data_IF_759837797867
#
_entry.id   IF_759837797867
#
_cell.length_a   1.000
_cell.length_b   1.000
_cell.length_c   1.000
_cell.angle_alpha   90.00
_cell.angle_beta   90.00
_cell.angle_gamma   90.00
#
_symmetry.space_group_name_H-M   'P 1'
#
loop_
_entity.id
_entity.type
_entity.pdbx_description
1 polymer ?
#
# COMPACT_ATOMS: atom_id res chain seq x y z
N UNK A 1 -41.97 26.54 26.28
CA UNK A 1 -41.10 26.79 25.56
C UNK A 1 -40.74 25.97 24.02
N UNK A 2 -40.71 26.01 23.13
CA UNK A 2 -40.95 25.45 21.92
C UNK A 2 -39.92 24.80 21.90
N UNK A 3 -39.56 22.99 21.67
CA UNK A 3 -38.30 22.81 21.72
C UNK A 3 -37.71 22.93 20.35
N UNK A 4 -37.08 23.33 20.08
CA UNK A 4 -35.72 23.49 18.52
C UNK A 4 -36.39 21.57 18.63
N UNK A 5 -36.92 21.55 16.89
CA UNK A 5 -36.83 19.89 16.33
C UNK A 5 -35.50 20.48 15.60
N UNK A 6 -34.90 19.15 16.45
CA UNK A 6 -33.07 18.61 15.31
C UNK A 6 -33.78 17.43 13.96
N UNK A 7 -33.52 18.88 12.86
CA UNK A 7 -33.89 18.05 11.94
C UNK A 7 -32.67 17.25 11.34
N UNK A 8 -31.56 17.60 11.52
CA UNK A 8 -30.90 16.51 11.26
C UNK A 8 -29.52 16.26 12.29
N UNK A 9 -28.77 15.16 12.44
CA UNK A 9 -27.29 15.23 13.63
C UNK A 9 -26.38 14.62 13.20
N UNK A 10 -25.47 14.94 12.33
CA UNK A 10 -24.39 14.21 12.46
C UNK A 10 -23.13 13.86 12.82
N UNK A 11 -22.71 12.25 13.29
CA UNK A 11 -21.63 12.47 14.20
C UNK A 11 -20.72 11.85 13.53
N UNK A 12 -19.43 12.21 13.46
CA UNK A 12 -18.27 11.82 12.57
C UNK A 12 -17.80 10.75 13.31
N UNK A 13 -17.24 9.25 12.65
CA UNK A 13 -16.89 8.72 13.47
C UNK A 13 -15.33 8.25 13.59
N UNK A 14 -15.28 8.86 14.66
CA UNK A 14 -13.85 9.78 14.61
C UNK A 14 -12.50 8.36 15.29
N UNK A 15 -12.68 7.33 15.42
CA UNK A 15 -12.33 5.95 15.69
C UNK A 15 -11.89 5.09 14.23
N UNK A 16 -13.06 5.46 13.25
CA UNK A 16 -12.75 5.12 11.81
C UNK A 16 -11.83 5.75 11.45
N UNK A 17 -12.39 7.28 11.13
CA UNK A 17 -11.30 8.05 10.46
C UNK A 17 -10.01 8.06 10.89
N UNK A 18 -9.42 7.68 12.06
CA UNK A 18 -8.34 7.97 12.62
C UNK A 18 -7.74 6.65 11.80
N UNK A 19 -8.22 5.73 11.34
CA UNK A 19 -7.69 4.36 10.82
C UNK A 19 -7.78 4.52 9.17
N UNK A 20 -8.58 5.62 8.57
CA UNK A 20 -9.01 6.09 7.63
C UNK A 20 -7.13 6.91 7.44
N UNK A 21 -7.40 7.68 8.26
CA UNK A 21 -5.78 8.91 8.18
C UNK A 21 -4.70 7.82 8.18
N UNK A 22 -4.60 6.36 8.79
CA UNK A 22 -3.31 5.74 8.49
C UNK A 22 -2.93 5.42 7.10
N UNK A 23 -4.52 4.89 6.65
CA UNK A 23 -4.23 4.95 5.07
C UNK A 23 -3.95 5.51 4.39
N UNK A 24 -4.46 7.09 4.56
CA UNK A 24 -4.71 7.99 3.57
C UNK A 24 -3.72 9.91 3.63
N UNK A 25 -3.28 10.11 5.27
CA UNK A 25 -2.61 10.57 5.45
C UNK A 25 -1.01 10.89 5.99
N UNK A 26 -1.20 9.92 7.16
CA UNK A 26 0.16 9.91 7.93
C UNK A 26 -0.08 8.71 8.68
N UNK A 27 1.63 8.15 8.72
CA UNK A 27 1.89 7.27 9.77
C UNK A 27 3.53 7.08 10.09
N UNK A 28 3.14 7.54 11.07
CA UNK A 28 4.92 7.35 11.62
C UNK A 28 6.33 6.56 11.20
N UNK A 29 5.39 5.37 11.80
CA UNK A 29 6.37 4.48 10.88
C UNK A 29 6.83 4.53 9.54
N UNK A 30 6.11 5.25 8.55
CA UNK A 30 6.14 5.41 7.36
C UNK A 30 7.16 6.13 6.83
N UNK A 31 8.45 6.13 5.78
CA UNK A 31 9.30 7.06 4.85
C UNK A 31 8.06 8.64 5.06
N UNK A 32 8.96 9.63 5.35
CA UNK A 32 7.91 10.97 4.89
C UNK A 32 7.03 10.94 6.08
N UNK A 33 6.43 9.81 6.91
CA UNK A 33 5.67 9.98 7.35
C UNK A 33 3.97 10.38 5.95
N UNK A 34 3.98 9.74 5.46
CA UNK A 34 2.79 9.49 5.03
C UNK A 34 2.11 8.08 4.96
N UNK A 35 0.61 8.44 4.07
CA UNK A 35 -0.55 7.44 4.41
C UNK A 35 0.18 6.02 4.00
N UNK A 36 -0.07 4.75 4.31
CA UNK A 36 0.00 3.23 3.56
C UNK A 36 -0.34 3.32 2.43
N UNK A 37 -1.16 3.61 2.15
CA UNK A 37 -1.87 3.16 0.39
C UNK A 37 -1.07 4.30 -0.26
N UNK A 38 -0.57 5.46 0.29
CA UNK A 38 0.05 6.76 -0.70
C UNK A 38 1.13 6.19 -1.24
N UNK A 39 2.24 5.66 0.05
CA UNK A 39 3.19 4.66 -0.24
C UNK A 39 3.14 3.72 -1.02
N UNK A 40 1.96 2.91 -0.73
CA UNK A 40 2.02 1.43 -1.96
C UNK A 40 1.96 2.24 -3.23
N UNK A 41 1.08 3.21 -3.78
CA UNK A 41 1.12 3.28 -4.54
C UNK A 41 2.25 3.94 -5.27
N UNK A 42 3.12 4.47 -4.80
CA UNK A 42 4.32 5.79 -4.78
C UNK A 42 5.22 4.31 -5.43
N UNK A 43 5.66 3.57 -4.59
CA UNK A 43 6.60 2.35 -4.32
C UNK A 43 5.98 1.22 -5.73
N UNK A 44 4.65 0.77 -6.17
CA UNK A 44 4.15 0.22 -7.40
C UNK A 44 4.23 1.01 -8.78
N UNK A 45 4.51 2.46 -8.59
CA UNK A 45 4.42 3.04 -10.08
C UNK A 45 5.94 2.85 -10.12
N UNK A 46 6.95 2.57 -9.42
CA UNK A 46 8.56 2.53 -8.97
C UNK A 46 8.67 1.27 -9.57
N UNK A 47 7.91 0.64 -9.31
CA UNK A 47 7.78 -1.20 -9.14
C UNK A 47 7.84 -1.49 -10.84
N UNK A 48 6.89 -0.71 -11.34
CA UNK A 48 6.42 -0.93 -12.95
C UNK A 48 7.33 -0.22 -14.01
N UNK A 49 8.57 0.79 -13.37
CA UNK A 49 9.02 1.76 -13.89
C UNK A 49 10.10 1.38 -14.44
N UNK A 50 10.67 0.39 -13.24
CA UNK A 50 11.67 -0.58 -12.29
C UNK A 50 11.15 -1.96 -13.52
N UNK A 51 10.20 -2.64 -13.52
CA UNK A 51 10.33 -3.72 -14.69
C UNK A 51 10.40 -3.30 -16.25
N UNK A 52 10.00 -2.06 -16.35
CA UNK A 52 10.02 -2.04 -18.00
C UNK A 52 11.47 -1.53 -18.04
N UNK A 53 12.42 -0.90 -17.13
CA UNK A 53 13.54 -0.40 -17.70
C UNK A 53 14.50 -1.69 -17.61
N UNK A 54 13.65 -3.02 -16.73
CA UNK A 54 14.85 -4.28 -17.03
C UNK A 54 14.54 -4.92 -18.24
N UNK A 55 13.48 -4.78 -18.84
CA UNK A 55 13.03 -4.91 -20.09
C UNK A 55 13.59 -4.57 -21.17
N UNK A 56 13.57 -3.50 -21.02
CA UNK A 56 15.14 -2.70 -21.82
C UNK A 56 16.47 -2.59 -21.80
N UNK A 57 17.23 -2.68 -20.52
CA UNK A 57 18.38 -3.29 -20.80
C UNK A 57 18.46 -4.90 -21.06
N UNK A 58 17.44 -5.88 -21.04
CA UNK A 58 17.60 -6.95 -21.64
C UNK A 58 17.23 -7.04 -23.04
N UNK A 59 16.54 -5.70 -24.05
CA UNK A 59 17.11 -5.89 -25.20
C UNK A 59 17.97 -5.30 -25.48
N UNK A 60 18.56 -4.37 -24.95
CA UNK A 60 20.02 -3.88 -25.00
C UNK A 60 21.12 -4.96 -25.05
N UNK A 61 20.70 -6.02 -24.13
CA UNK A 61 21.54 -6.92 -24.14
C UNK A 61 22.94 -6.84 -22.51
N UNK A 62 22.66 -5.38 -22.12
CA UNK A 62 23.02 -5.21 -21.04
C UNK A 62 22.87 -5.98 -19.58
N UNK A 63 23.24 -7.00 -18.84
CA UNK A 63 23.34 -8.20 -18.16
C UNK A 63 23.60 -7.14 -17.30
N UNK A 64 24.60 -6.45 -17.10
CA UNK A 64 24.97 -5.73 -15.50
C UNK A 64 23.78 -4.86 -15.40
N UNK A 65 22.92 -3.89 -16.53
CA UNK A 65 21.89 -3.49 -16.25
C UNK A 65 20.81 -4.31 -15.56
N UNK A 66 20.55 -5.24 -16.27
CA UNK A 66 19.44 -6.12 -15.40
C UNK A 66 19.72 -6.44 -14.04
N UNK A 67 20.54 -6.83 -13.93
CA UNK A 67 20.92 -7.51 -12.42
C UNK A 67 21.12 -5.82 -11.63
N UNK A 68 21.72 -5.18 -11.79
CA UNK A 68 21.78 -3.85 -10.77
C UNK A 68 19.75 -3.24 -10.48
N UNK A 69 19.03 -3.50 -11.37
CA UNK A 69 17.74 -3.19 -11.46
C UNK A 69 16.92 -4.58 -10.99
N UNK A 70 17.41 -6.11 -10.97
CA UNK A 70 16.92 -6.40 -10.46
C UNK A 70 16.71 -6.42 -8.77
N UNK A 71 18.03 -6.09 -8.51
CA UNK A 71 18.20 -5.74 -7.32
C UNK A 71 17.59 -4.91 -6.26
N UNK A 72 17.28 -3.75 -7.02
CA UNK A 72 16.54 -2.76 -6.89
C UNK A 72 14.65 -2.98 -6.52
N UNK A 73 14.34 -3.79 -7.51
CA UNK A 73 13.34 -4.50 -7.30
C UNK A 73 12.92 -5.23 -6.26
N UNK A 74 14.10 -6.10 -6.00
CA UNK A 74 13.92 -6.70 -4.34
C UNK A 74 14.12 -5.17 -3.13
N UNK A 75 15.01 -4.44 -3.45
CA UNK A 75 14.73 -3.49 -2.30
C UNK A 75 13.27 -2.87 -2.56
N UNK A 76 12.76 -2.86 -3.81
CA UNK A 76 11.35 -2.14 -3.71
C UNK A 76 10.47 -3.06 -2.46
N UNK A 77 10.19 -4.71 -2.68
CA UNK A 77 9.32 -5.42 -2.62
C UNK A 77 9.47 -5.47 -0.99
N UNK A 78 10.80 -5.81 -0.38
CA UNK A 78 11.06 -6.29 0.54
C UNK A 78 11.60 -4.93 1.91
N UNK A 79 12.01 -3.96 1.13
CA UNK A 79 12.54 -2.51 1.78
C UNK A 79 14.36 -2.92 2.41
N UNK A 80 14.68 -2.05 2.56
CA UNK A 80 15.92 -2.11 3.14
C UNK A 80 16.60 -3.17 3.91
N UNK A 81 15.14 -3.45 5.04
CA UNK A 81 15.47 -4.49 5.86
C UNK A 81 14.96 -6.36 5.96
N UNK A 82 14.98 -6.01 4.32
CA UNK A 82 14.27 -7.57 3.84
C UNK A 82 15.70 -8.28 3.80
N UNK A 83 15.42 -9.66 4.24
CA UNK A 83 15.54 -10.69 3.79
C UNK A 83 16.84 -11.15 2.77
N UNK A 84 16.47 -10.48 1.82
CA UNK A 84 17.05 -10.57 0.58
C UNK A 84 17.43 -9.38 0.03
N UNK A 85 17.08 -8.30 0.60
CA UNK A 85 18.02 -7.01 0.44
C UNK A 85 19.61 -6.95 0.31
N UNK A 86 20.32 -6.25 -0.44
CA UNK A 86 21.46 -6.14 -0.45
C UNK A 86 22.48 -5.98 -1.90
N UNK A 87 23.25 -6.02 -1.77
CA UNK A 87 24.48 -5.76 -2.92
C UNK A 87 24.24 -7.27 -3.07
N UNK A 88 23.47 -7.96 -3.87
CA UNK A 88 23.09 -9.02 -4.86
C UNK A 88 23.31 -8.87 -6.15
N UNK A 89 24.34 -7.67 -7.00
CA UNK A 89 24.66 -7.80 -8.24
C UNK A 89 26.23 -8.33 -7.93
N UNK A 90 27.47 -8.38 -6.56
CA UNK A 90 28.39 -7.99 -6.17
C UNK A 90 28.90 -6.83 -6.53
N UNK A 91 28.29 -5.60 -7.19
CA UNK A 91 29.40 -4.58 -7.65
C UNK A 91 29.78 -3.18 -6.44
N UNK A 92 29.38 -4.08 -5.14
CA UNK A 92 29.82 -3.32 -4.23
C UNK A 92 28.95 -2.11 -3.65
N UNK A 93 27.27 -1.47 -4.48
CA UNK A 93 26.24 -0.85 -4.02
C UNK A 93 25.45 -1.46 -3.72
N UNK A 94 24.65 -1.36 -3.12
CA UNK A 94 23.20 -1.42 -2.82
C UNK A 94 22.58 -0.64 -3.91
N UNK A 95 21.66 -1.10 -4.93
CA UNK A 95 20.98 -0.32 -5.56
C UNK A 95 19.62 -0.29 -5.05
N UNK A 96 18.92 1.18 -4.83
CA UNK A 96 17.59 1.10 -3.72
C UNK A 96 16.77 1.81 -4.64
N UNK A 97 15.79 1.13 -5.39
CA UNK A 97 14.80 2.52 -6.66
C UNK A 97 13.62 2.83 -5.27
N UNK A 98 13.59 2.75 -3.98
CA UNK A 98 12.42 3.16 -3.20
C UNK A 98 13.22 3.57 -2.27
N UNK A 99 11.72 3.86 -1.31
CA UNK A 99 12.01 4.92 0.30
C UNK A 99 12.45 3.44 1.14
N UNK A 100 12.72 2.67 1.17
CA UNK A 100 13.35 1.56 1.86
C UNK A 100 12.01 0.68 2.89
N UNK A 101 11.39 0.99 2.62
CA UNK A 101 10.37 0.70 3.98
C UNK A 101 9.28 -1.01 3.16
N UNK A 102 9.78 -0.89 2.02
CA UNK A 102 9.31 -2.63 1.57
C UNK A 102 8.23 -2.40 1.71
N UNK A 103 7.07 -2.63 -0.11
CA UNK A 103 5.68 -3.54 -0.18
C UNK A 103 5.35 -4.19 0.91
N UNK A 104 6.14 -5.34 1.13
CA UNK A 104 6.04 -6.60 1.82
C UNK A 104 6.44 -6.72 3.46
N UNK A 105 6.03 -7.42 4.08
CA UNK A 105 6.59 -7.16 5.49
C UNK A 105 8.05 -7.83 5.73
N UNK A 106 8.59 -7.01 6.41
CA UNK A 106 10.16 -6.95 6.70
C UNK A 106 10.42 -7.14 8.41
N UNK A 107 12.02 -7.22 8.34
CA UNK A 107 12.35 -7.17 10.02
C UNK A 107 11.97 -6.01 10.75
N UNK A 108 11.45 -4.86 10.35
CA UNK A 108 10.93 -3.74 11.06
C UNK A 108 9.66 -3.39 10.82
N UNK A 109 9.08 -3.69 9.38
CA UNK A 109 7.69 -3.07 9.19
C UNK A 109 6.94 -3.88 8.45
N UNK A 110 5.72 -3.32 8.67
CA UNK A 110 4.74 -4.31 8.24
C UNK A 110 4.17 -4.90 6.77
N UNK A 111 4.80 -3.36 6.10
CA UNK A 111 4.87 -3.22 4.75
C UNK A 111 3.78 -2.49 4.35
N UNK A 112 4.05 -1.85 2.90
CA UNK A 112 2.62 -0.85 2.27
C UNK A 112 1.16 -1.66 2.64
N UNK A 113 1.97 -2.93 1.56
CA UNK A 113 0.58 -3.24 1.44
C UNK A 113 -0.47 -4.10 2.68
N UNK A 114 -0.06 -5.00 3.48
CA UNK A 114 -0.44 -5.12 4.60
C UNK A 114 -0.78 -4.39 5.55
N UNK A 115 0.25 -2.85 6.02
CA UNK A 115 -0.51 -1.51 6.37
C UNK A 115 -1.66 -1.16 5.81
N UNK A 116 -1.95 -0.81 4.57
CA UNK A 116 -3.09 -0.53 4.14
C UNK A 116 -3.93 -2.01 3.78
N UNK A 117 -4.02 -3.06 3.97
CA UNK A 117 -5.26 -4.46 4.41
C UNK A 117 -5.89 -3.58 5.66
N UNK A 118 -4.73 -4.05 6.78
CA UNK A 118 -4.49 -3.84 8.47
C UNK A 118 -5.60 -2.50 8.38
N UNK A 119 -5.10 -1.23 8.41
CA UNK A 119 -5.73 -0.38 8.94
C UNK A 119 -7.32 -0.04 8.03
N UNK A 120 -7.46 -0.20 7.34
CA UNK A 120 -8.62 -0.35 6.11
C UNK A 120 -9.62 -0.88 7.15
N UNK A 121 -9.13 -2.53 7.29
CA UNK A 121 -10.10 -3.51 7.98
C UNK A 121 -10.24 -3.45 9.78
N UNK A 122 -9.30 -2.12 10.57
CA UNK A 122 -9.67 -1.51 11.72
C UNK A 122 -10.62 -0.52 11.50
N UNK A 123 -10.41 0.22 10.17
CA UNK A 123 -11.67 1.56 10.11
C UNK A 123 -13.10 0.64 9.72
N UNK A 124 -13.13 -0.12 9.86
CA UNK A 124 -14.54 -0.77 9.09
C UNK A 124 -15.00 -1.90 10.46
N UNK A 125 -14.08 -1.79 11.39
CA UNK A 125 -13.99 -2.75 12.36
C UNK A 125 -14.68 -1.85 14.05
N UNK A 126 -14.60 -0.89 13.79
CA UNK A 126 -14.80 0.56 14.59
C UNK A 126 -16.00 0.54 15.38
N UNK A 127 -16.60 0.46 16.29
CA UNK A 127 -18.11 0.70 16.58
C UNK A 127 -18.67 1.75 15.95
N UNK A 128 -17.91 3.18 15.87
CA UNK A 128 -18.44 4.13 14.86
C UNK A 128 -18.53 3.88 13.43
N UNK A 129 -17.83 2.81 12.90
CA UNK A 129 -17.97 2.61 11.31
C UNK A 129 -19.61 3.11 11.23
N UNK A 130 -18.89 3.50 9.83
CA UNK A 130 -20.91 4.00 9.01
C UNK A 130 -20.70 2.63 7.91
N UNK A 131 -21.90 2.11 7.08
CA UNK A 131 -22.14 1.47 6.56
C UNK A 131 -21.50 1.35 5.21
N UNK A 132 -20.84 2.96 5.22
CA UNK A 132 -19.84 2.77 3.66
C UNK A 132 -18.77 2.65 4.04
N UNK A 133 -18.04 2.99 5.69
CA UNK A 133 -16.81 2.55 5.86
C UNK A 133 -16.50 1.18 5.63
N UNK A 134 -17.88 0.77 6.40
CA UNK A 134 -17.23 -1.26 6.37
C UNK A 134 -17.31 -1.80 4.54
N UNK A 135 -18.29 -1.17 4.12
CA UNK A 135 -18.23 -1.88 2.76
C UNK A 135 -17.13 -1.06 2.14
N UNK A 136 -15.98 -0.21 2.33
CA UNK A 136 -15.00 0.10 1.40
C UNK A 136 -13.90 -0.41 2.07
N UNK A 137 -13.94 -0.95 3.52
CA UNK A 137 -12.70 -1.38 4.14
C UNK A 137 -13.24 -3.10 3.81
N UNK A 138 -14.66 -3.75 3.90
CA UNK A 138 -13.95 -5.14 2.89
C UNK A 138 -13.66 -5.31 1.55
N UNK A 139 -13.81 -4.10 0.47
CA UNK A 139 -13.49 -3.83 -0.93
C UNK A 139 -12.00 -3.80 -0.69
N UNK A 140 -11.82 -3.25 0.71
CA UNK A 140 -9.78 -3.16 0.68
C UNK A 140 -9.29 -4.84 0.48
N UNK A 141 -10.11 -5.54 1.02
CA UNK A 141 -9.77 -7.53 1.16
C UNK A 141 -10.21 -7.80 0.42
N UNK A 142 -10.91 -7.28 -1.24
CA UNK A 142 -11.64 -8.06 -2.15
C UNK A 142 -10.52 -8.17 -3.09
N UNK A 143 -10.55 -9.46 -3.86
CA UNK A 143 -10.31 -9.91 -4.67
C UNK A 143 -11.12 -9.68 -6.00
N UNK A 144 -11.04 -8.80 -6.86
CA UNK A 144 -11.65 -7.87 -8.40
C UNK A 144 -12.84 -8.84 -8.87
N UNK A 145 -12.87 -10.39 -8.64
CA UNK A 145 -13.52 -11.11 -9.35
C UNK A 145 -14.69 -11.35 -9.42
N UNK A 146 -15.41 -10.87 -7.75
CA UNK A 146 -16.75 -11.24 -7.33
C UNK A 146 -17.82 -10.79 -8.05
N UNK A 147 -18.13 -9.61 -8.71
CA UNK A 147 -18.72 -8.60 -9.26
C UNK A 147 -19.58 -9.13 -10.76
N UNK A 148 -18.71 -10.00 -11.29
CA UNK A 148 -19.19 -10.35 -12.46
C UNK A 148 -20.39 -11.58 -13.32
N UNK A 149 -20.68 -12.21 -12.08
CA UNK A 149 -21.66 -13.17 -12.13
C UNK A 149 -23.12 -13.04 -11.56
N UNK A 150 -23.14 -12.05 -11.33
CA UNK A 150 -24.44 -11.69 -11.36
C UNK A 150 -25.78 -11.26 -12.26
N UNK A 151 -25.03 -10.65 -13.19
CA UNK A 151 -25.97 -9.70 -14.13
C UNK A 151 -25.59 -10.42 -15.72
N UNK A 152 -26.22 -11.84 -15.72
CA UNK A 152 -26.39 -12.29 -17.34
C UNK A 152 -27.18 -13.45 -17.13
N UNK A 153 -28.41 -12.87 -17.70
CA UNK A 153 -29.51 -13.33 -18.33
C UNK A 153 -30.67 -14.25 -17.45
N UNK A 154 -31.57 -13.12 -17.18
CA UNK A 154 -33.06 -13.69 -18.13
C UNK A 154 -34.06 -14.64 -17.68
#
# INVERSE_FOLDING_TARGET
>A
MPGATVLWQGQLPAQALMHIGHVLVAREDTPDSIGYAVGLRVQAELLQEAGAAQMAALQAQDLQQVRQIAEGIIGLIEGGAGEHAGDLNGDGVVSNLGDGFGLLPNSTHVGYIQGTLEHASLAGSTPDSTDAIRQRAACANCHPERERVGDQSA
#
